data_IF_632921674113
#
_entry.id   IF_632921674113
#
_cell.length_a   1.000
_cell.length_b   1.000
_cell.length_c   1.000
_cell.angle_alpha   90.00
_cell.angle_beta   90.00
_cell.angle_gamma   90.00
#
_symmetry.space_group_name_H-M   'P 1'
#
loop_
_entity.id
_entity.type
_entity.pdbx_description
1 polymer ?
#
# COMPACT_ATOMS: atom_id res chain seq x y z
N UNK A 1 71.77 64.25 -9.86
CA UNK A 1 70.71 63.89 -9.24
C UNK A 1 69.62 63.93 -9.75
N UNK A 2 69.26 62.37 -10.72
CA UNK A 2 67.68 62.00 -11.58
C UNK A 2 68.11 60.18 -10.77
N UNK A 3 67.68 59.63 -10.27
CA UNK A 3 67.63 57.74 -10.08
C UNK A 3 66.95 57.60 -8.72
N UNK A 4 66.00 58.55 -8.56
CA UNK A 4 64.82 58.08 -7.50
C UNK A 4 63.40 57.64 -7.78
N UNK A 5 62.97 58.11 -8.69
CA UNK A 5 61.87 58.34 -9.17
C UNK A 5 61.37 57.24 -9.62
N UNK A 6 61.96 56.40 -10.10
CA UNK A 6 61.10 55.05 -11.22
C UNK A 6 61.17 54.08 -10.06
N UNK A 7 61.69 54.01 -8.89
CA UNK A 7 61.47 52.50 -8.23
C UNK A 7 60.39 52.75 -7.36
N UNK A 8 59.56 54.15 -7.09
CA UNK A 8 58.73 54.12 -6.27
C UNK A 8 56.99 53.78 -7.32
N UNK A 9 57.32 53.77 -8.78
CA UNK A 9 56.08 53.61 -9.62
C UNK A 9 55.92 52.54 -9.73
N UNK A 10 57.23 51.37 -10.04
CA UNK A 10 57.27 49.75 -10.23
C UNK A 10 56.79 48.87 -8.97
N UNK A 11 57.24 49.59 -7.36
CA UNK A 11 56.42 48.64 -6.19
C UNK A 11 55.17 49.46 -6.40
N UNK A 12 54.48 50.38 -6.45
CA UNK A 12 53.34 51.05 -6.21
C UNK A 12 52.14 49.72 -7.52
N UNK A 13 52.85 49.59 -8.54
CA UNK A 13 52.56 49.05 -9.48
C UNK A 13 52.24 47.55 -9.61
N UNK A 14 53.10 46.95 -8.63
CA UNK A 14 53.21 45.69 -8.12
C UNK A 14 52.40 45.32 -7.05
N UNK A 15 52.34 46.26 -6.23
CA UNK A 15 51.11 46.09 -5.07
C UNK A 15 49.68 45.67 -5.37
N UNK A 16 49.43 47.06 -6.66
CA UNK A 16 48.00 46.65 -7.30
C UNK A 16 47.79 45.93 -7.71
N UNK A 17 48.70 45.40 -8.47
CA UNK A 17 48.36 43.88 -9.56
C UNK A 17 48.25 42.87 -8.43
N UNK A 18 48.79 42.86 -7.30
CA UNK A 18 48.72 41.79 -6.10
C UNK A 18 47.39 41.89 -5.83
N UNK A 19 47.15 42.93 -4.82
CA UNK A 19 45.69 42.98 -4.65
C UNK A 19 44.43 43.09 -5.67
N UNK A 20 44.96 42.96 -6.94
CA UNK A 20 43.62 42.35 -7.86
C UNK A 20 44.10 41.39 -7.95
N UNK A 21 45.31 40.69 -7.93
CA UNK A 21 45.26 38.65 -8.29
C UNK A 21 44.20 38.32 -7.16
N UNK A 22 44.51 38.68 -5.67
CA UNK A 22 43.99 38.47 -4.26
C UNK A 22 42.34 38.11 -4.42
N UNK A 23 41.97 39.72 -4.96
CA UNK A 23 40.47 39.57 -4.88
C UNK A 23 40.21 38.73 -6.61
N UNK A 24 41.03 38.66 -7.38
CA UNK A 24 40.38 37.33 -8.07
C UNK A 24 39.91 36.27 -7.97
N UNK A 25 41.21 35.92 -7.45
CA UNK A 25 41.32 34.42 -6.94
C UNK A 25 40.47 34.04 -5.70
N UNK A 26 40.26 35.37 -4.59
CA UNK A 26 38.84 35.30 -3.79
C UNK A 26 37.22 35.10 -4.13
N UNK A 27 37.28 36.11 -5.25
CA UNK A 27 36.29 36.10 -6.24
C UNK A 27 35.92 34.16 -7.13
N UNK A 28 37.03 34.23 -7.47
CA UNK A 28 36.72 32.70 -8.31
C UNK A 28 36.56 31.59 -7.13
N UNK A 29 36.65 31.55 -6.14
CA UNK A 29 36.85 30.61 -4.95
C UNK A 29 35.44 30.61 -4.71
N UNK A 30 34.88 31.90 -4.35
CA UNK A 30 33.34 32.20 -3.84
C UNK A 30 32.49 31.26 -5.22
N UNK A 31 32.85 32.15 -6.11
CA UNK A 31 31.94 31.60 -7.58
C UNK A 31 31.88 29.38 -7.76
N UNK A 32 33.12 29.11 -7.21
CA UNK A 32 33.49 27.90 -7.03
C UNK A 32 32.51 27.01 -6.10
N UNK A 33 33.12 27.66 -4.89
CA UNK A 33 31.99 27.07 -3.89
C UNK A 33 30.86 26.65 -3.78
N UNK A 34 29.97 28.21 -4.22
CA UNK A 34 28.21 28.16 -4.74
C UNK A 34 28.28 27.62 -5.77
N UNK A 35 28.88 27.66 -6.79
CA UNK A 35 28.09 26.20 -7.99
C UNK A 35 28.17 25.11 -7.99
N UNK A 36 29.48 24.76 -6.81
CA UNK A 36 29.30 23.21 -6.09
C UNK A 36 28.39 22.92 -5.51
N UNK A 37 27.95 23.78 -4.75
CA UNK A 37 26.51 23.82 -3.28
C UNK A 37 25.32 23.58 -4.65
N UNK A 38 25.11 24.24 -5.78
CA UNK A 38 23.85 24.37 -6.45
C UNK A 38 24.02 22.99 -7.30
N UNK A 39 24.90 22.64 -7.86
CA UNK A 39 25.18 21.18 -8.14
C UNK A 39 24.95 20.37 -7.68
N UNK A 40 25.11 20.15 -5.79
CA UNK A 40 25.11 19.47 -5.45
C UNK A 40 23.26 19.47 -5.12
N UNK A 41 22.93 20.52 -5.27
CA UNK A 41 21.51 20.15 -4.01
C UNK A 41 20.49 20.16 -5.80
N UNK A 42 21.08 20.86 -6.84
CA UNK A 42 20.09 20.10 -7.89
C UNK A 42 20.35 18.71 -8.33
N UNK A 43 21.36 17.73 -7.59
CA UNK A 43 22.22 15.97 -7.75
C UNK A 43 20.80 15.80 -6.76
N UNK A 44 20.55 16.35 -5.36
CA UNK A 44 19.50 15.55 -4.52
C UNK A 44 18.39 15.84 -4.84
N UNK A 45 18.04 16.74 -5.37
CA UNK A 45 16.65 17.00 -5.70
C UNK A 45 16.22 16.44 -7.33
N UNK A 46 16.80 16.03 -8.01
CA UNK A 46 16.81 14.84 -9.17
C UNK A 46 16.90 13.27 -8.42
N UNK A 47 17.83 13.22 -7.41
CA UNK A 47 17.94 12.20 -6.97
C UNK A 47 16.61 11.61 -5.94
N UNK A 48 15.74 12.62 -5.58
CA UNK A 48 14.55 12.50 -4.75
C UNK A 48 13.33 12.56 -5.40
N UNK A 49 13.37 13.43 -6.90
CA UNK A 49 12.34 13.17 -7.64
C UNK A 49 11.83 11.95 -8.47
N UNK A 50 13.12 11.51 -8.82
CA UNK A 50 13.72 9.57 -9.33
C UNK A 50 13.03 8.84 -8.39
N UNK A 51 13.50 8.94 -6.83
CA UNK A 51 12.72 7.99 -6.08
C UNK A 51 11.48 8.23 -5.90
N UNK A 52 11.02 9.27 -5.58
CA UNK A 52 9.46 9.69 -5.25
C UNK A 52 8.86 8.98 -6.75
N UNK A 53 9.10 9.01 -7.77
CA UNK A 53 8.81 8.37 -9.61
C UNK A 53 8.76 6.62 -9.61
N UNK A 54 9.70 6.36 -8.52
CA UNK A 54 9.96 5.01 -8.51
C UNK A 54 9.04 3.92 -7.66
N UNK A 55 8.85 4.98 -6.40
CA UNK A 55 8.22 4.51 -4.95
C UNK A 55 6.52 4.80 -5.71
N UNK A 56 6.19 5.63 -6.41
CA UNK A 56 4.47 5.83 -6.75
C UNK A 56 4.63 4.70 -7.72
N UNK A 57 5.58 4.28 -8.55
CA UNK A 57 5.15 3.16 -9.77
C UNK A 57 5.25 1.95 -9.10
N UNK A 58 6.07 1.46 -8.16
CA UNK A 58 6.12 0.35 -7.16
C UNK A 58 4.51 0.53 -6.71
N UNK A 59 4.44 1.32 -6.20
CA UNK A 59 2.76 1.39 -5.38
C UNK A 59 1.72 1.02 -6.13
N UNK A 60 1.98 1.73 -7.36
CA UNK A 60 0.66 1.73 -8.18
C UNK A 60 0.61 0.24 -8.65
N UNK A 61 1.84 -0.81 -9.21
CA UNK A 61 2.16 -2.05 -9.48
C UNK A 61 1.75 -3.04 -8.32
N UNK A 62 2.53 -2.62 -7.10
CA UNK A 62 1.36 -3.60 -6.62
C UNK A 62 -0.13 -3.74 -5.83
N UNK A 63 -0.31 -2.49 -5.80
CA UNK A 63 -1.91 -2.04 -5.37
C UNK A 63 -2.95 -2.71 -6.68
N UNK A 64 -2.65 -2.49 -8.08
CA UNK A 64 -3.03 -3.25 -9.08
C UNK A 64 -3.30 -5.10 -8.90
N UNK A 65 -1.91 -5.50 -8.16
CA UNK A 65 -2.08 -6.70 -8.07
C UNK A 65 -2.96 -7.47 -7.17
N UNK A 66 -3.07 -6.65 -5.65
CA UNK A 66 -4.17 -6.60 -5.06
C UNK A 66 -5.40 -6.35 -5.34
N UNK A 67 -5.54 -5.16 -5.99
CA UNK A 67 -6.97 -4.94 -6.47
C UNK A 67 -7.67 -6.01 -7.57
N UNK A 68 -7.26 -6.69 -8.16
CA UNK A 68 -7.24 -7.89 -9.21
C UNK A 68 -7.67 -9.05 -8.05
N UNK A 69 -7.22 -9.25 -7.37
CA UNK A 69 -7.77 -10.58 -6.29
C UNK A 69 -8.85 -10.00 -5.76
N UNK A 70 -8.66 -8.35 -4.93
CA UNK A 70 -10.30 -7.95 -4.32
C UNK A 70 -11.40 -7.92 -5.34
N UNK A 71 -11.01 -7.42 -6.56
CA UNK A 71 -12.42 -6.85 -8.10
C UNK A 71 -12.64 -8.71 -8.27
N UNK A 72 -11.68 -9.99 -7.80
CA UNK A 72 -12.17 -11.01 -7.98
C UNK A 72 -13.50 -11.26 -7.12
N UNK A 73 -13.20 -10.90 -5.63
CA UNK A 73 -14.61 -11.40 -4.34
C UNK A 73 -15.49 -10.05 -4.41
N UNK A 74 -15.93 -9.43 -5.99
CA UNK A 74 -16.59 -8.46 -6.04
C UNK A 74 -18.04 -9.52 -5.97
N UNK A 75 -18.76 -10.14 -5.15
CA UNK A 75 -19.78 -11.01 -4.61
C UNK A 75 -21.05 -10.59 -4.99
N UNK A 76 -22.03 -11.17 -5.67
CA UNK A 76 -23.56 -10.67 -6.00
C UNK A 76 -24.39 -11.03 -4.72
N UNK A 77 -25.08 -10.16 -3.75
CA UNK A 77 -25.17 -10.56 -2.82
C UNK A 77 -26.75 -11.30 -2.62
N UNK A 78 -27.35 -11.87 -3.58
CA UNK A 78 -28.23 -12.53 -3.57
C UNK A 78 -27.75 -14.08 -4.02
N UNK A 79 -26.93 -13.67 -5.09
CA UNK A 79 -26.10 -15.11 -4.95
C UNK A 79 -25.30 -15.96 -3.95
N UNK A 80 -24.92 -14.41 -2.99
CA UNK A 80 -24.21 -15.56 -1.90
C UNK A 80 -24.93 -15.77 -0.83
N UNK A 81 -26.56 -15.08 -0.78
CA UNK A 81 -27.50 -15.65 0.12
C UNK A 81 -28.02 -16.58 -0.14
N UNK A 82 -28.08 -17.03 -1.16
CA UNK A 82 -28.83 -18.78 -1.70
C UNK A 82 -27.63 -19.62 -1.46
N UNK A 83 -26.36 -19.08 -1.67
CA UNK A 83 -25.36 -20.28 -2.17
C UNK A 83 -23.52 -19.99 -1.63
N UNK A 84 -23.62 -19.43 -0.53
CA UNK A 84 -22.40 -18.54 -0.28
C UNK A 84 -20.95 -19.91 -0.39
N UNK A 85 -21.50 -21.03 -0.04
CA UNK A 85 -20.15 -21.83 -0.75
C UNK A 85 -19.56 -21.79 -2.40
N UNK A 86 -20.69 -21.74 -3.21
CA UNK A 86 -20.45 -21.85 -4.45
C UNK A 86 -20.18 -20.46 -4.84
N UNK A 87 -20.76 -19.56 -4.56
CA UNK A 87 -20.29 -18.02 -4.90
C UNK A 87 -18.89 -17.93 -4.02
N UNK A 88 -18.21 -18.14 -3.41
CA UNK A 88 -16.64 -17.72 -2.64
C UNK A 88 -16.07 -19.34 -3.73
N UNK A 89 -16.48 -19.88 -3.90
CA UNK A 89 -15.52 -20.82 -4.45
C UNK A 89 -15.15 -20.43 -6.48
N UNK A 90 -16.35 -19.43 -7.02
CA UNK A 90 -16.55 -19.15 -7.71
C UNK A 90 -15.60 -17.82 -7.78
N UNK A 91 -15.64 -16.93 -7.10
CA UNK A 91 -14.89 -15.65 -6.55
C UNK A 91 -13.58 -16.40 -6.70
N UNK A 92 -12.82 -17.46 -5.48
CA UNK A 92 -11.75 -18.09 -5.71
C UNK A 92 -11.36 -18.53 -6.78
N UNK A 93 -12.09 -19.05 -7.97
CA UNK A 93 -11.14 -19.57 -9.21
C UNK A 93 -11.64 -18.43 -10.05
N UNK A 94 -11.87 -17.13 -10.00
CA UNK A 94 -11.58 -16.13 -10.53
C UNK A 94 -9.97 -15.33 -10.41
N UNK A 95 -9.68 -15.32 -8.57
CA UNK A 95 -9.12 -14.73 -8.41
C UNK A 95 -7.38 -15.15 -8.46
N UNK A 96 -7.83 -17.33 -8.80
CA UNK A 96 -6.62 -17.71 -9.17
C UNK A 96 -6.26 -17.30 -10.68
N UNK A 97 -7.31 -17.13 -11.51
CA UNK A 97 -7.03 -16.73 -12.97
C UNK A 97 -5.88 -15.24 -13.08
N UNK A 98 -7.19 -14.81 -12.33
CA UNK A 98 -6.71 -12.96 -12.41
C UNK A 98 -5.47 -12.57 -11.60
N UNK A 99 -4.54 -13.53 -10.41
CA UNK A 99 -3.65 -13.23 -10.07
C UNK A 99 -2.41 -13.71 -10.90
N UNK A 100 -1.41 -12.52 -10.89
CA UNK A 100 -0.07 -12.83 -11.81
C UNK A 100 0.21 -13.92 -10.79
N UNK A 101 0.39 -13.82 -9.52
CA UNK A 101 1.39 -14.78 -8.49
C UNK A 101 0.49 -16.08 -8.26
N UNK A 102 0.99 -17.78 -9.20
CA UNK A 102 -0.05 -18.24 -8.15
C UNK A 102 -0.56 -18.69 -7.28
N UNK A 103 -1.11 -18.94 -6.45
CA UNK A 103 -1.21 -19.31 -5.17
C UNK A 103 -1.45 -18.52 -4.49
N UNK A 104 -1.10 -17.36 -4.56
CA UNK A 104 -1.20 -16.12 -3.45
C UNK A 104 -2.45 -16.14 -2.55
N UNK A 105 -3.57 -16.58 -3.18
CA UNK A 105 -4.81 -16.55 -1.91
C UNK A 105 -4.31 -17.87 -1.45
N UNK A 106 -4.20 -18.05 -0.12
CA UNK A 106 -3.76 -19.16 0.93
C UNK A 106 -5.47 -19.65 1.22
N UNK A 107 -5.80 -18.80 2.00
CA UNK A 107 -7.82 -19.29 2.00
C UNK A 107 -8.32 -18.64 2.17
N UNK A 108 -9.79 -18.93 2.35
CA UNK A 108 -11.08 -18.04 2.04
C UNK A 108 -11.69 -18.04 3.22
N UNK A 109 -12.03 -16.96 4.28
CA UNK A 109 -12.96 -17.14 5.40
C UNK A 109 -14.06 -16.58 5.56
N UNK A 110 -15.15 -17.36 5.88
CA UNK A 110 -16.30 -16.07 6.19
C UNK A 110 -16.85 -15.66 7.86
N UNK A 111 -16.80 -14.67 7.73
CA UNK A 111 -17.09 -14.07 9.26
C UNK A 111 -18.07 -13.78 9.42
N UNK A 112 -19.24 -14.07 10.08
CA UNK A 112 -20.81 -13.68 10.60
C UNK A 112 -20.84 -13.30 11.60
N UNK A 113 -20.52 -11.64 12.26
CA UNK A 113 -21.05 -11.48 13.28
C UNK A 113 -22.35 -11.31 14.07
N UNK A 114 -23.54 -11.95 13.20
CA UNK A 114 -25.12 -11.82 13.12
C UNK A 114 -25.39 -13.16 12.98
N UNK A 115 -26.29 -13.92 13.71
CA UNK A 115 -26.76 -15.17 12.48
C UNK A 115 -26.64 -16.92 13.34
N UNK A 116 -27.03 -17.48 12.80
CA UNK A 116 -26.71 -18.94 13.26
C UNK A 116 -25.08 -18.97 13.80
N UNK A 117 -24.53 -18.34 12.70
CA UNK A 117 -23.24 -18.94 12.54
C UNK A 117 -22.30 -17.48 13.40
N UNK A 118 -22.55 -17.11 14.51
CA UNK A 118 -22.27 -15.81 14.70
C UNK A 118 -21.48 -16.32 15.37
N UNK A 119 -20.27 -15.45 15.30
CA UNK A 119 -18.80 -15.80 16.50
C UNK A 119 -18.52 -16.79 15.75
N UNK A 120 -18.39 -18.01 14.79
CA UNK A 120 -17.56 -18.70 14.81
C UNK A 120 -17.07 -18.21 12.80
N UNK A 121 -15.66 -18.91 12.91
CA UNK A 121 -14.95 -18.73 11.82
C UNK A 121 -15.29 -19.94 10.67
N UNK A 122 -15.63 -19.49 9.59
CA UNK A 122 -16.18 -20.47 8.72
C UNK A 122 -14.93 -20.83 7.71
N UNK A 123 -14.34 -21.64 7.14
CA UNK A 123 -13.28 -21.36 5.92
C UNK A 123 -13.70 -22.55 4.90
N UNK A 124 -14.19 -21.64 3.72
CA UNK A 124 -13.73 -22.36 2.04
C UNK A 124 -12.83 -24.03 1.96
N UNK A 125 -13.74 -25.32 1.71
CA UNK A 125 -12.59 -26.10 1.84
C UNK A 125 -12.20 -26.56 0.83
N UNK A 126 -11.06 -27.07 0.47
CA UNK A 126 -10.34 -27.28 -0.86
C UNK A 126 -10.95 -27.49 -2.15
N UNK A 127 -12.32 -28.00 -1.76
CA UNK A 127 -13.29 -28.66 -3.27
C UNK A 127 -13.57 -27.51 -3.59
N UNK A 128 -14.02 -25.80 -2.87
CA UNK A 128 -14.76 -25.06 -2.86
C UNK A 128 -16.69 -25.19 -2.79
N UNK A 129 -17.05 -26.31 -2.29
CA UNK A 129 -18.25 -27.48 -1.96
C UNK A 129 -18.83 -27.04 -0.36
N UNK A 130 -17.95 -26.51 0.27
CA UNK A 130 -19.25 -26.10 1.57
C UNK A 130 -17.61 -24.98 2.33
N UNK A 131 -18.47 -24.80 3.64
CA UNK A 131 -17.87 -23.95 4.24
C UNK A 131 -18.20 -24.66 5.30
N UNK A 132 -16.79 -24.70 6.27
CA UNK A 132 -16.56 -25.68 7.39
C UNK A 132 -16.02 -24.97 8.24
N UNK A 133 -16.67 -24.73 9.68
CA UNK A 133 -16.31 -24.15 10.97
C UNK A 133 -14.89 -24.71 11.49
N UNK A 134 -13.68 -23.54 11.29
CA UNK A 134 -12.67 -24.24 11.84
C UNK A 134 -12.09 -22.87 13.47
N UNK A 135 -11.12 -23.60 13.59
CA UNK A 135 -10.90 -22.52 14.96
C UNK A 135 -9.96 -21.50 14.21
N UNK A 136 -9.93 -20.02 15.39
CA UNK A 136 -9.66 -19.11 15.03
C UNK A 136 -7.94 -18.70 14.93
N UNK A 137 -7.46 -18.82 13.56
CA UNK A 137 -5.89 -18.74 13.87
C UNK A 137 -5.27 -17.79 14.68
N UNK A 138 -4.26 -17.55 15.13
CA UNK A 138 -4.01 -16.50 16.00
C UNK A 138 -3.67 -14.99 14.92
N UNK A 139 -3.27 -15.14 14.34
CA UNK A 139 -3.07 -14.09 13.14
C UNK A 139 -4.72 -13.30 13.19
N UNK A 140 -5.71 -13.92 13.30
CA UNK A 140 -6.90 -13.89 13.29
C UNK A 140 -7.69 -13.32 14.17
N UNK A 141 -7.22 -12.95 15.22
CA UNK A 141 -7.31 -12.82 17.07
C UNK A 141 -8.67 -11.86 16.47
N UNK A 142 -7.67 -10.62 16.14
CA UNK A 142 -8.35 -9.51 16.02
C UNK A 142 -9.65 -8.77 15.48
N UNK A 143 -9.76 -9.85 14.36
CA UNK A 143 -11.07 -9.92 14.08
C UNK A 143 -12.22 -10.69 14.34
N UNK A 144 -11.67 -12.08 15.19
CA UNK A 144 -12.96 -12.39 16.08
C UNK A 144 -13.17 -11.52 17.39
N UNK A 145 -12.18 -10.78 18.20
CA UNK A 145 -12.52 -10.01 18.93
C UNK A 145 -13.87 -8.61 18.70
N UNK A 146 -13.09 -8.23 17.09
CA UNK A 146 -13.82 -7.46 16.60
C UNK A 146 -15.62 -8.42 16.27
N UNK A 147 -15.63 -9.22 16.24
CA UNK A 147 -16.94 -9.80 15.39
C UNK A 147 -18.05 -10.03 16.96
N UNK A 148 -17.32 -10.53 17.46
CA UNK A 148 -17.79 -10.69 19.08
C UNK A 148 -18.25 -9.30 19.63
N UNK A 149 -17.72 -8.61 19.18
CA UNK A 149 -18.14 -7.00 19.98
C UNK A 149 -19.57 -6.66 19.31
N UNK A 150 -19.68 -6.80 17.66
CA UNK A 150 -20.30 -6.58 17.22
C UNK A 150 -21.66 -7.47 17.61
N UNK A 151 -21.44 -8.71 17.84
CA UNK A 151 -22.45 -9.62 18.23
C UNK A 151 -23.45 -8.95 19.62
N UNK A 152 -22.51 -8.23 20.42
CA UNK A 152 -22.72 -7.70 21.73
C UNK A 152 -23.55 -6.20 21.19
N UNK A 153 -23.45 -5.87 20.49
CA UNK A 153 -23.96 -4.32 19.81
C UNK A 153 -25.44 -4.34 19.74
N UNK A 154 -26.08 -2.85 20.06
CA UNK A 154 -26.93 -2.70 20.01
C UNK A 154 -27.81 -3.04 17.94
N UNK A 155 -28.61 -3.43 18.11
CA UNK A 155 -29.38 -3.16 16.48
C UNK A 155 -29.51 -2.24 15.90
N UNK A 156 -29.04 -2.10 14.49
CA UNK A 156 -29.55 -0.89 14.48
C UNK A 156 -28.41 0.40 14.05
N UNK A 157 -27.15 0.12 14.98
CA UNK A 157 -26.17 1.23 15.33
C UNK A 157 -24.84 0.25 14.28
N UNK A 158 -24.56 1.51 13.09
CA UNK A 158 -22.83 0.82 12.58
C UNK A 158 -22.00 -0.04 12.90
N UNK A 159 -21.78 -0.71 12.64
CA UNK A 159 -20.96 -2.31 13.33
C UNK A 159 -19.64 -1.86 12.70
N UNK A 160 -18.79 -1.59 13.67
CA UNK A 160 -17.78 -0.94 13.87
C UNK A 160 -16.51 -1.79 13.29
N UNK A 161 -16.83 -3.04 12.77
CA UNK A 161 -15.88 -4.63 12.49
C UNK A 161 -15.61 -4.00 10.77
N UNK A 162 -16.66 -3.22 10.10
CA UNK A 162 -16.49 -3.13 8.64
C UNK A 162 -15.77 -1.79 8.53
N UNK A 163 -15.83 -1.00 8.91
CA UNK A 163 -14.51 0.08 9.42
C UNK A 163 -13.25 0.41 8.95
N UNK A 164 -12.95 -1.02 8.54
CA UNK A 164 -11.49 -1.51 9.10
C UNK A 164 -11.16 -1.40 7.43
N UNK A 165 -9.99 -0.72 7.19
CA UNK A 165 -9.10 -1.06 6.29
C UNK A 165 -9.88 -2.68 5.55
N UNK A 166 -9.93 -2.36 4.40
CA UNK A 166 -9.76 -3.30 3.04
C UNK A 166 -8.22 -4.43 3.13
N UNK A 167 -7.10 -3.93 3.94
CA UNK A 167 -5.97 -4.19 4.09
C UNK A 167 -5.68 -4.63 5.23
N UNK A 168 -5.65 -5.46 6.25
CA UNK A 168 -4.74 -5.78 7.10
C UNK A 168 -3.60 -5.72 7.45
N UNK A 169 -2.58 -4.77 7.90
CA UNK A 169 -1.52 -4.35 7.59
C UNK A 169 -1.05 -5.44 8.73
N UNK A 170 -1.04 -6.01 9.77
CA UNK A 170 -0.56 -6.96 10.18
C UNK A 170 -0.78 -8.65 10.18
N UNK A 171 -1.58 -8.65 9.07
CA UNK A 171 -1.97 -9.91 8.28
C UNK A 171 -1.89 -9.96 7.40
N UNK A 172 -1.61 -10.53 6.19
CA UNK A 172 -1.62 -10.53 4.37
C UNK A 172 -2.89 -11.04 4.56
N UNK A 173 -3.83 -10.02 4.70
CA UNK A 173 -5.19 -10.51 4.31
C UNK A 173 -6.11 -9.04 3.85
N UNK A 174 -7.27 -9.45 2.58
CA UNK A 174 -8.13 -8.96 2.56
C UNK A 174 -9.40 -8.55 2.73
N UNK A 175 -9.63 -7.84 3.45
CA UNK A 175 -11.22 -7.83 4.31
C UNK A 175 -12.34 -7.42 3.35
N UNK A 176 -13.07 -8.05 2.68
CA UNK A 176 -14.23 -7.51 1.88
C UNK A 176 -15.50 -7.70 2.64
N UNK A 177 -16.42 -6.73 2.61
CA UNK A 177 -17.26 -6.30 3.27
C UNK A 177 -18.78 -6.83 2.59
N UNK A 178 -19.58 -7.58 3.01
CA UNK A 178 -20.92 -7.79 1.99
C UNK A 178 -21.73 -6.84 2.88
N UNK A 179 -22.14 -5.87 2.04
CA UNK A 179 -23.06 -5.16 2.65
C UNK A 179 -24.62 -5.55 1.58
N UNK A 180 -25.57 -5.59 2.61
CA UNK A 180 -27.05 -6.14 1.68
C UNK A 180 -27.70 -4.96 1.37
N UNK A 181 -28.53 -4.40 0.45
CA UNK A 181 -28.82 -3.47 -0.28
C UNK A 181 -30.07 -4.16 0.23
N UNK A 182 -31.18 -3.25 1.13
CA UNK A 182 -32.61 -3.66 1.24
C UNK A 182 -33.15 -2.53 0.33
N UNK A 183 -34.43 -3.33 -0.85
CA UNK A 183 -35.04 -2.17 -1.61
C UNK A 183 -36.43 -2.03 -0.74
N UNK A 184 -36.83 -0.94 -0.44
CA UNK A 184 -37.85 -0.41 0.34
C UNK A 184 -39.00 0.10 -0.79
N UNK A 185 -40.11 -0.87 -0.72
CA UNK A 185 -41.17 0.16 -1.76
C UNK A 185 -42.02 0.93 -0.59
N UNK A 186 -42.45 2.12 -1.03
CA UNK A 186 -43.17 2.71 -0.25
C UNK A 186 -43.55 3.88 -1.06
N UNK A 187 -45.31 3.46 -1.22
CA UNK A 187 -45.81 4.42 -1.94
C UNK A 187 -45.60 4.86 -3.60
N UNK A 188 -44.87 3.66 -4.27
CA UNK A 188 -44.77 3.76 -5.51
C UNK A 188 -43.25 4.43 -6.21
N UNK A 189 -42.62 4.82 -4.30
CA UNK A 189 -41.10 5.49 -4.49
C UNK A 189 -40.22 4.14 -4.32
N UNK A 190 -39.20 3.81 -4.61
CA UNK A 190 -37.86 2.71 -4.62
C UNK A 190 -36.94 3.00 -3.25
N UNK A 191 -36.97 3.31 -2.55
CA UNK A 191 -35.89 3.72 -1.40
C UNK A 191 -34.87 2.17 -1.26
N UNK A 192 -33.61 2.68 -1.86
CA UNK A 192 -32.34 1.79 -1.53
C UNK A 192 -31.20 2.11 -0.28
N UNK A 193 -32.01 1.20 0.41
CA UNK A 193 -30.93 2.08 2.06
C UNK A 193 -29.86 0.15 2.07
N UNK A 194 -28.46 0.90 2.32
CA UNK A 194 -27.89 -0.43 3.33
C UNK A 194 -28.88 -1.12 4.38
N UNK A 195 -28.62 -2.58 4.26
CA UNK A 195 -29.36 -3.11 5.50
C UNK A 195 -28.28 -3.63 6.51
N UNK A 196 -28.02 -2.89 7.37
CA UNK A 196 -27.27 -2.57 9.09
C UNK A 196 -27.40 -3.88 9.64
N UNK A 197 -28.54 -4.87 8.95
CA UNK A 197 -28.51 -5.87 10.10
C UNK A 197 -27.75 -7.01 8.79
N UNK A 198 -28.37 -7.27 8.04
CA UNK A 198 -27.45 -8.03 6.60
C UNK A 198 -26.22 -7.68 6.63
N UNK A 199 -25.90 -6.65 6.84
CA UNK A 199 -24.27 -6.18 6.93
C UNK A 199 -23.34 -6.76 7.70
N UNK A 200 -23.77 -7.38 8.46
CA UNK A 200 -23.02 -8.22 9.59
C UNK A 200 -21.83 -9.37 9.30
N UNK A 201 -21.47 -9.53 7.79
CA UNK A 201 -20.68 -10.45 7.21
C UNK A 201 -19.41 -10.23 6.69
N UNK A 202 -18.81 -10.66 6.84
CA UNK A 202 -17.01 -10.13 5.96
C UNK A 202 -16.00 -10.77 5.24
N UNK A 203 -16.12 -11.52 4.19
CA UNK A 203 -14.87 -11.92 3.62
C UNK A 203 -13.88 -12.20 3.84
N UNK A 204 -12.55 -12.84 4.72
CA UNK A 204 -11.52 -12.73 4.76
C UNK A 204 -10.34 -13.61 3.66
N UNK A 205 -9.97 -13.21 2.90
CA UNK A 205 -8.50 -13.69 1.75
C UNK A 205 -7.61 -13.13 2.13
N UNK A 206 -7.23 -14.45 2.62
CA UNK A 206 -5.90 -14.94 3.48
C UNK A 206 -4.92 -15.00 2.69
N UNK A 207 -3.52 -14.17 2.57
CA UNK A 207 -2.31 -14.45 1.60
C UNK A 207 -1.30 -15.26 1.65
N UNK A 208 -0.65 -15.37 1.06
CA UNK A 208 0.12 -16.37 1.67
C UNK A 208 1.69 -15.18 1.92
N UNK A 209 2.23 -15.14 2.98
CA UNK A 209 2.95 -13.95 3.10
C UNK A 209 4.60 -14.69 2.53
N UNK A 210 4.45 -15.32 2.59
CA UNK A 210 5.68 -16.09 1.90
C UNK A 210 6.06 -15.61 0.17
N UNK A 211 4.84 -16.22 -0.21
CA UNK A 211 4.29 -16.03 -1.76
C UNK A 211 4.60 -14.99 -2.06
N UNK A 212 4.07 -13.60 -1.17
CA UNK A 212 3.62 -12.25 -1.62
C UNK A 212 4.72 -11.53 -0.86
N UNK A 213 5.28 -11.78 -0.36
CA UNK A 213 7.27 -11.25 -0.20
C UNK A 213 7.66 -11.89 -1.66
N UNK A 214 8.14 -13.74 -1.70
CA UNK A 214 9.48 -13.36 -2.37
C UNK A 214 8.85 -13.32 -4.51
N UNK A 215 7.68 -13.79 -4.73
CA UNK A 215 7.01 -13.52 -6.11
C UNK A 215 5.95 -12.60 -6.45
N UNK A 216 6.22 -11.45 -5.23
CA UNK A 216 5.45 -9.89 -6.10
C UNK A 216 6.89 -9.12 -5.12
N UNK A 217 6.67 -8.92 -4.03
CA UNK A 217 7.27 -7.81 -3.06
C UNK A 217 9.00 -7.53 -3.92
N UNK A 218 10.07 -8.99 -4.02
CA UNK A 218 11.11 -8.92 -3.70
C UNK A 218 11.42 -8.68 -5.94
N UNK A 219 10.79 -9.14 -6.37
CA UNK A 219 11.09 -8.64 -7.96
C UNK A 219 10.49 -7.51 -8.04
N UNK A 220 9.36 -6.50 -8.05
CA UNK A 220 9.01 -5.18 -7.36
C UNK A 220 9.88 -4.05 -7.13
N UNK A 221 10.79 -4.83 -5.59
CA UNK A 221 11.47 -4.52 -5.34
C UNK A 221 12.96 -3.80 -6.03
N UNK A 222 13.82 -5.15 -6.56
CA UNK A 222 14.14 -5.45 -7.45
C UNK A 222 14.29 -4.40 -8.93
N UNK A 223 13.19 -4.69 -9.73
CA UNK A 223 12.69 -3.67 -10.90
C UNK A 223 12.59 -2.47 -10.17
N UNK A 224 12.06 -1.61 -9.35
CA UNK A 224 12.18 -0.11 -9.45
C UNK A 224 13.09 0.67 -8.36
N UNK A 225 14.02 -0.84 -7.64
CA UNK A 225 15.30 0.23 -6.83
C UNK A 225 16.74 -0.85 -7.16
N UNK A 226 16.73 -1.98 -7.70
CA UNK A 226 17.68 -2.68 -8.19
C UNK A 226 17.86 -3.63 -7.01
N UNK A 227 18.71 -4.31 -7.31
CA UNK A 227 19.09 -5.61 -6.69
C UNK A 227 20.27 -5.38 -5.91
N UNK A 228 20.52 -5.74 -4.52
CA UNK A 228 21.57 -6.04 -3.88
C UNK A 228 22.59 -5.27 -3.86
N UNK A 229 23.98 -5.32 -3.78
CA UNK A 229 24.85 -4.38 -3.86
C UNK A 229 25.00 -3.06 -5.24
N UNK A 230 24.11 -4.00 -5.98
CA UNK A 230 24.02 -2.46 -7.03
C UNK A 230 22.86 -1.35 -6.76
N UNK A 231 21.75 -1.70 -5.62
CA UNK A 231 20.95 -0.62 -5.09
C UNK A 231 21.90 0.63 -4.44
N UNK A 232 20.93 1.39 -5.02
CA UNK A 232 21.61 3.15 -4.74
C UNK A 232 20.63 3.73 -3.94
N UNK A 233 20.10 2.43 -3.09
CA UNK A 233 18.74 2.69 -2.25
C UNK A 233 18.95 1.45 -0.79
N UNK A 234 18.35 1.70 -0.13
CA UNK A 234 18.03 0.76 1.29
C UNK A 234 16.62 1.18 1.25
N UNK A 235 15.98 -0.45 0.89
CA UNK A 235 14.47 -0.26 1.22
C UNK A 235 13.84 -1.08 2.29
N UNK A 236 13.62 -0.74 3.36
CA UNK A 236 13.07 -1.47 4.42
C UNK A 236 11.67 -1.59 4.33
N UNK A 237 11.35 -3.02 4.15
CA UNK A 237 9.49 -3.34 4.21
C UNK A 237 9.32 -4.12 5.35
#
# INVERSE_FOLDING_TARGET
MRVHFHDRVALSSQLVAGVVLVVLLGTLGTFQYRWLGDVSEAERTRMRDSLRTRATEFTQEFDRELTRIYLAFHLDSDAFEREPATTLADALARAKTAAVVPGLVKAVFLIEARGPHAGVLQQLDASGRALQPVEWPPALERWRRRAESVASAVPGMPSPIFMADAVDATTPALVIRMSRIKRIENGGHVAVMPDPVGSARAVVVWLDAERLQRQLLEPLVSKYFGSGDKSAYLVSV
#
